data_IF_346279190816
#
_entry.id   IF_346279190816
#
_cell.length_a   1.000
_cell.length_b   1.000
_cell.length_c   1.000
_cell.angle_alpha   90.00
_cell.angle_beta   90.00
_cell.angle_gamma   90.00
#
_symmetry.space_group_name_H-M   'P 1'
#
loop_
_entity.id
_entity.type
_entity.pdbx_description
1 polymer ?
#
# COMPACT_ATOMS: atom_id res chain seq x y z
N UNK A 1 -26.32 14.76 -62.56
CA UNK A 1 -25.54 15.64 -61.68
C UNK A 1 -25.87 16.57 -60.01
N UNK A 2 -25.66 15.06 -59.20
CA UNK A 2 -24.47 16.54 -57.61
C UNK A 2 -24.91 15.27 -56.55
N UNK A 3 -23.72 15.39 -56.45
CA UNK A 3 -23.10 13.91 -55.11
C UNK A 3 -23.64 15.15 -53.96
N UNK A 4 -23.65 14.59 -52.65
CA UNK A 4 -23.39 15.25 -51.48
C UNK A 4 -24.16 15.28 -50.33
N UNK A 5 -24.18 14.52 -49.31
CA UNK A 5 -23.18 14.17 -48.21
C UNK A 5 -23.52 13.84 -47.30
N UNK A 6 -22.34 12.68 -47.28
CA UNK A 6 -22.61 11.68 -46.25
C UNK A 6 -21.88 13.13 -44.62
N UNK A 7 -22.22 13.30 -43.82
CA UNK A 7 -21.64 13.73 -42.80
C UNK A 7 -21.14 13.47 -41.38
N UNK A 8 -19.74 12.82 -41.29
CA UNK A 8 -19.70 12.00 -40.21
C UNK A 8 -20.05 12.05 -38.68
N UNK A 9 -20.78 10.96 -37.82
CA UNK A 9 -21.23 11.01 -37.24
C UNK A 9 -20.13 9.96 -35.83
N UNK A 10 -19.04 9.74 -36.24
CA UNK A 10 -18.50 8.53 -35.05
C UNK A 10 -17.40 9.35 -34.89
N UNK A 11 -16.71 10.88 -35.22
CA UNK A 11 -15.63 11.43 -34.85
C UNK A 11 -15.82 11.79 -33.21
N UNK A 12 -17.05 12.48 -32.99
CA UNK A 12 -17.61 13.15 -31.49
C UNK A 12 -17.10 11.79 -30.20
N UNK A 13 -17.39 10.57 -30.69
CA UNK A 13 -18.00 9.65 -29.45
C UNK A 13 -16.78 9.07 -29.32
N UNK A 14 -15.71 9.34 -29.57
CA UNK A 14 -14.39 8.60 -29.70
C UNK A 14 -13.43 9.12 -29.02
N UNK A 15 -14.13 10.85 -29.01
CA UNK A 15 -13.24 11.86 -28.46
C UNK A 15 -13.46 11.81 -27.03
N UNK A 16 -14.88 11.65 -26.83
CA UNK A 16 -15.65 11.98 -25.35
C UNK A 16 -15.24 10.93 -24.31
N UNK A 17 -15.00 9.69 -25.47
CA UNK A 17 -13.91 8.70 -24.74
C UNK A 17 -12.79 8.49 -24.03
N UNK A 18 -12.03 9.46 -24.95
CA UNK A 18 -10.68 9.25 -24.67
C UNK A 18 -10.93 10.21 -23.37
N UNK A 19 -11.43 11.51 -23.48
CA UNK A 19 -11.56 12.23 -22.69
C UNK A 19 -11.83 11.53 -21.11
N UNK A 20 -13.29 10.47 -20.96
CA UNK A 20 -13.03 9.44 -19.85
C UNK A 20 -12.37 9.06 -19.19
N UNK A 21 -11.80 8.08 -19.91
CA UNK A 21 -10.45 7.12 -20.26
C UNK A 21 -9.10 8.10 -19.73
N UNK A 22 -9.16 9.34 -20.38
CA UNK A 22 -8.28 10.33 -19.46
C UNK A 22 -7.97 10.57 -18.01
N UNK A 23 -8.97 10.98 -17.62
CA UNK A 23 -9.67 11.73 -16.17
C UNK A 23 -9.91 10.26 -15.46
N UNK A 24 -10.43 8.79 -15.75
CA UNK A 24 -10.10 7.95 -15.10
C UNK A 24 -8.48 7.35 -14.75
N UNK A 25 -7.43 7.30 -15.91
CA UNK A 25 -6.79 7.27 -15.85
C UNK A 25 -5.56 8.03 -14.51
N UNK A 26 -6.22 9.70 -14.70
CA UNK A 26 -5.82 10.34 -13.80
C UNK A 26 -6.29 10.07 -12.13
N UNK A 27 -7.26 9.89 -12.01
CA UNK A 27 -7.81 9.80 -11.04
C UNK A 27 -7.78 8.29 -9.83
N UNK A 28 -7.97 7.42 -10.65
CA UNK A 28 -7.90 6.24 -9.80
C UNK A 28 -6.65 5.62 -9.65
N UNK A 29 -5.33 6.10 -10.14
CA UNK A 29 -4.21 5.98 -9.22
C UNK A 29 -3.97 6.77 -8.18
N UNK A 30 -4.38 7.79 -8.26
CA UNK A 30 -4.33 8.37 -7.01
C UNK A 30 -5.20 8.05 -5.61
N UNK A 31 -6.54 7.85 -6.06
CA UNK A 31 -7.20 6.68 -5.01
C UNK A 31 -6.90 5.70 -4.53
N UNK A 32 -6.11 4.78 -5.56
CA UNK A 32 -5.55 3.81 -5.14
C UNK A 32 -4.41 4.17 -3.64
N UNK A 33 -3.38 5.38 -4.34
CA UNK A 33 -2.54 5.40 -3.73
C UNK A 33 -2.79 5.63 -2.25
N UNK A 34 -3.72 6.82 -2.07
CA UNK A 34 -4.44 7.29 -1.31
C UNK A 34 -5.15 6.37 -0.07
N UNK A 35 -5.47 4.80 -0.54
CA UNK A 35 -6.02 3.79 0.31
C UNK A 35 -4.45 3.36 0.71
N UNK A 36 -3.62 2.95 -0.13
CA UNK A 36 -2.23 2.16 -0.10
C UNK A 36 -1.73 2.93 1.41
N UNK A 37 -1.51 4.65 1.45
CA UNK A 37 -0.82 5.53 2.38
C UNK A 37 -1.86 5.30 3.88
N UNK A 38 -2.84 5.28 3.65
CA UNK A 38 -3.97 5.08 4.68
C UNK A 38 -3.93 3.75 5.48
N UNK A 39 -3.51 3.01 4.81
CA UNK A 39 -2.89 1.27 5.38
C UNK A 39 -1.68 1.21 5.54
N UNK A 40 -0.83 2.18 5.23
CA UNK A 40 0.57 1.80 5.56
C UNK A 40 0.79 3.05 6.80
N UNK A 41 -0.11 3.67 6.95
CA UNK A 41 0.27 4.95 8.17
C UNK A 41 0.66 4.05 9.45
N UNK A 42 1.33 5.01 10.38
CA UNK A 42 1.38 4.85 11.61
C UNK A 42 0.43 4.27 12.54
N UNK A 43 -0.68 4.74 12.24
CA UNK A 43 -2.12 4.53 12.96
C UNK A 43 -2.56 3.19 12.60
N UNK A 44 -2.60 2.91 11.20
CA UNK A 44 -3.04 1.35 10.67
C UNK A 44 -1.73 0.24 10.94
N UNK A 45 -0.42 0.65 11.22
CA UNK A 45 0.55 -0.35 11.36
C UNK A 45 0.44 -0.37 13.07
N UNK A 46 -0.17 0.30 14.14
CA UNK A 46 -0.42 -0.08 15.34
C UNK A 46 -1.43 -0.66 15.71
N UNK A 47 -2.76 -0.32 14.85
CA UNK A 47 -4.10 -1.13 15.10
C UNK A 47 -3.48 -2.76 14.36
N UNK A 48 -2.86 -2.46 13.03
CA UNK A 48 -2.67 -4.26 12.82
C UNK A 48 -1.67 -4.98 13.72
N UNK A 49 -0.36 -4.54 14.71
CA UNK A 49 0.33 -5.32 15.39
C UNK A 49 -1.26 -5.46 16.59
N UNK A 50 -1.80 -4.54 17.28
CA UNK A 50 -2.77 -4.80 18.20
C UNK A 50 -3.50 -6.29 17.51
N UNK A 51 -4.25 -6.11 16.49
CA UNK A 51 -5.13 -7.40 15.88
C UNK A 51 -4.41 -8.87 15.82
N UNK A 52 -2.86 -8.36 15.56
CA UNK A 52 -1.99 -9.80 15.31
C UNK A 52 -1.88 -10.32 16.27
N UNK A 53 -1.53 -9.47 18.03
CA UNK A 53 -1.32 -9.36 19.02
C UNK A 53 -2.76 -10.23 19.72
N UNK A 54 -3.91 -9.64 19.60
CA UNK A 54 -5.09 -10.37 19.94
C UNK A 54 -5.49 -11.61 19.45
N UNK A 55 -5.19 -11.99 18.11
CA UNK A 55 -5.49 -13.09 17.35
C UNK A 55 -4.16 -14.27 18.17
N UNK A 56 -3.23 -13.86 18.11
CA UNK A 56 -2.02 -14.90 19.16
C UNK A 56 -3.01 -15.18 20.61
N UNK A 57 -3.36 -14.31 21.13
CA UNK A 57 -3.56 -14.09 22.77
C UNK A 57 -5.36 -15.66 22.09
N UNK A 58 -5.88 -14.91 21.54
CA UNK A 58 -7.23 -16.25 21.27
C UNK A 58 -6.97 -17.26 21.06
N UNK A 59 -5.54 -17.74 19.90
CA UNK A 59 -5.20 -18.88 19.76
C UNK A 59 -4.68 -19.76 21.02
N UNK A 60 -4.22 -19.00 21.70
CA UNK A 60 -3.61 -19.55 23.14
C UNK A 60 -4.63 -20.18 24.20
N UNK A 61 -5.36 -18.81 24.12
CA UNK A 61 -6.53 -19.41 24.61
C UNK A 61 -7.65 -20.60 24.74
N UNK A 62 -7.68 -20.59 23.49
CA UNK A 62 -8.37 -21.76 22.51
C UNK A 62 -7.62 -22.91 23.25
N UNK A 63 -6.64 -22.54 23.00
CA UNK A 63 -5.22 -24.36 23.68
C UNK A 63 -4.37 -24.85 22.85
N UNK A 64 -4.63 -23.68 21.77
CA UNK A 64 -3.74 -23.93 20.48
C UNK A 64 -2.02 -24.10 21.54
N UNK A 65 -1.08 -24.83 20.86
CA UNK A 65 0.58 -24.54 21.29
C UNK A 65 0.68 -23.29 20.65
N UNK A 66 1.96 -22.81 21.52
CA UNK A 66 2.65 -21.40 21.32
C UNK A 66 3.49 -21.41 19.78
N UNK A 67 4.11 -22.61 19.65
CA UNK A 67 4.78 -22.48 17.96
C UNK A 67 3.59 -22.55 16.84
N UNK A 68 2.81 -23.18 17.33
CA UNK A 68 1.61 -22.92 16.08
C UNK A 68 0.84 -21.63 16.63
N UNK A 69 0.70 -21.11 17.32
CA UNK A 69 -0.31 -19.88 17.61
C UNK A 69 0.62 -18.49 16.86
N UNK A 70 2.06 -18.96 17.33
CA UNK A 70 2.79 -17.59 16.55
C UNK A 70 2.95 -18.74 14.95
N UNK A 71 2.66 -19.33 14.58
CA UNK A 71 2.91 -19.69 13.49
C UNK A 71 1.79 -19.09 12.49
N UNK A 72 0.67 -19.17 13.06
CA UNK A 72 -0.82 -18.77 12.33
C UNK A 72 -0.75 -17.21 12.67
N UNK A 73 -0.10 -16.33 13.51
CA UNK A 73 0.03 -15.01 13.56
C UNK A 73 0.93 -14.97 12.79
N UNK A 74 2.27 -15.28 12.38
CA UNK A 74 2.63 -14.95 11.42
C UNK A 74 1.81 -14.84 10.03
N UNK A 75 1.24 -15.95 9.52
CA UNK A 75 0.45 -16.28 8.34
C UNK A 75 -0.31 -15.40 8.11
N UNK A 76 -1.64 -15.10 9.28
CA UNK A 76 -2.18 -13.76 9.20
C UNK A 76 -1.55 -12.46 8.97
N UNK A 77 -0.15 -12.06 9.50
CA UNK A 77 0.30 -10.53 9.11
C UNK A 77 0.75 -11.36 7.81
N UNK A 78 1.56 -11.81 7.29
CA UNK A 78 2.09 -12.18 6.29
C UNK A 78 0.93 -12.02 4.66
N UNK A 79 0.06 -12.06 4.87
CA UNK A 79 -1.27 -11.97 4.03
C UNK A 79 -1.17 -10.29 3.99
N UNK A 80 -0.77 -9.54 4.50
CA UNK A 80 -0.43 -8.02 4.03
C UNK A 80 0.63 -8.06 3.16
N UNK A 81 2.00 -8.49 3.45
CA UNK A 81 2.41 -8.25 2.99
C UNK A 81 2.75 -8.90 1.14
N UNK A 82 1.84 -9.46 0.95
CA UNK A 82 1.86 -10.66 -0.34
C UNK A 82 1.03 -9.33 -1.40
N UNK A 83 -0.32 -8.54 -0.46
CA UNK A 83 -1.29 -8.14 -0.91
C UNK A 83 -0.69 -6.91 -1.40
N UNK A 84 0.52 -6.14 -0.45
CA UNK A 84 2.05 -5.36 -0.87
C UNK A 84 2.54 -5.57 -1.98
N UNK A 85 2.79 -6.77 -2.35
CA UNK A 85 4.00 -7.19 -3.58
C UNK A 85 2.49 -7.26 -4.92
N UNK A 86 1.75 -7.71 -4.48
CA UNK A 86 1.02 -7.43 -5.95
C UNK A 86 0.69 -5.98 -5.98
N UNK A 87 0.38 -5.25 -5.20
CA UNK A 87 0.13 -3.86 -5.25
C UNK A 87 1.39 -3.43 -6.21
N UNK A 88 2.93 -3.72 -5.95
CA UNK A 88 4.06 -3.00 -6.28
C UNK A 88 3.86 -3.53 -7.79
N UNK A 89 3.98 -4.68 -7.86
CA UNK A 89 3.84 -5.49 -9.18
C UNK A 89 2.31 -4.87 -10.28
N UNK A 90 1.32 -4.64 -9.91
CA UNK A 90 0.03 -3.92 -10.82
C UNK A 90 0.89 -2.81 -11.27
N UNK A 91 0.99 -1.40 -10.18
CA UNK A 91 1.43 -0.55 -9.65
C UNK A 91 2.52 -0.03 -11.31
N UNK A 92 3.15 -1.54 -11.98
CA UNK A 92 4.28 -0.88 -12.96
C UNK A 92 5.80 -1.35 -12.74
N UNK A 93 6.09 -2.08 -11.59
CA UNK A 93 6.94 -2.90 -11.33
C UNK A 93 8.25 -3.32 -12.52
N UNK A 94 8.08 -2.40 -13.93
CA UNK A 94 9.11 -3.05 -14.72
C UNK A 94 10.67 -1.95 -14.91
N UNK A 95 10.30 -0.82 -14.26
CA UNK A 95 11.57 0.11 -14.45
C UNK A 95 11.76 1.32 -13.38
N UNK A 96 12.42 1.52 -12.31
CA UNK A 96 13.33 2.27 -11.37
C UNK A 96 13.31 1.56 -9.93
N UNK A 97 14.47 1.06 -10.38
CA UNK A 97 15.50 0.98 -9.04
C UNK A 97 16.67 2.15 -8.80
N UNK A 98 15.53 3.12 -8.57
CA UNK A 98 16.06 4.24 -7.72
C UNK A 98 15.11 5.10 -6.66
N UNK A 99 13.99 4.65 -6.87
CA UNK A 99 13.27 5.78 -5.58
C UNK A 99 12.86 4.91 -4.14
N UNK A 100 12.82 3.47 -4.21
CA UNK A 100 12.38 2.66 -3.09
C UNK A 100 13.87 2.98 -2.28
N UNK A 101 15.09 3.05 -2.44
CA UNK A 101 16.74 3.63 -1.60
C UNK A 101 16.15 4.99 -1.03
N UNK A 102 15.37 5.60 -1.48
CA UNK A 102 15.17 6.89 -1.08
C UNK A 102 14.07 7.18 0.75
N UNK A 103 13.02 6.22 0.31
CA UNK A 103 12.42 6.12 1.32
C UNK A 103 12.52 5.33 2.24
N UNK A 104 13.22 4.34 1.91
CA UNK A 104 13.51 3.44 2.96
C UNK A 104 14.93 4.02 3.89
N UNK A 105 15.82 4.36 2.91
CA UNK A 105 17.01 6.14 3.88
C UNK A 105 16.21 6.54 4.62
N UNK A 106 15.08 6.93 4.19
CA UNK A 106 14.78 8.17 4.87
C UNK A 106 13.66 7.62 6.27
N UNK A 107 13.33 6.37 5.91
CA UNK A 107 13.03 6.09 7.69
C UNK A 107 13.48 5.27 8.30
N UNK A 108 14.31 4.71 8.32
CA UNK A 108 16.10 3.88 8.60
C UNK A 108 16.29 5.49 9.34
N UNK A 109 16.67 6.30 8.94
CA UNK A 109 17.44 7.62 9.49
C UNK A 109 15.98 8.77 10.62
N UNK A 110 14.89 7.84 10.35
CA UNK A 110 13.94 8.50 11.42
C UNK A 110 14.51 7.26 12.72
N UNK A 111 13.88 6.24 12.64
CA UNK A 111 14.34 5.21 13.39
C UNK A 111 15.14 4.86 14.19
N UNK A 112 16.94 5.52 13.58
CA UNK A 112 17.83 5.60 14.07
C UNK A 112 18.06 6.84 14.98
N UNK A 113 17.23 8.03 14.68
CA UNK A 113 17.16 8.83 15.10
C UNK A 113 16.22 8.99 16.54
N UNK A 114 15.31 8.31 16.74
CA UNK A 114 14.18 8.11 17.61
C UNK A 114 14.88 7.40 18.65
N UNK A 115 15.74 6.09 18.63
CA UNK A 115 16.44 5.06 18.90
C UNK A 115 17.38 6.21 19.87
N UNK A 116 18.05 6.99 19.04
CA UNK A 116 19.37 7.35 19.73
C UNK A 116 18.60 8.61 20.83
N UNK A 117 18.00 9.14 20.74
CA UNK A 117 17.44 10.38 21.29
C UNK A 117 16.74 9.71 22.78
N UNK A 118 16.06 8.37 22.61
CA UNK A 118 15.15 7.34 23.61
C UNK A 118 16.57 6.83 24.18
N UNK A 119 17.63 6.51 24.05
CA UNK A 119 18.77 5.85 24.48
C UNK A 119 19.46 6.99 25.29
N UNK A 120 19.55 8.27 25.21
CA UNK A 120 20.51 9.11 25.65
C UNK A 120 19.84 10.25 26.63
N UNK A 121 18.36 9.65 26.90
CA UNK A 121 17.70 10.21 27.88
C UNK A 121 17.24 9.51 28.92
N UNK A 122 17.55 8.02 28.87
CA UNK A 122 17.53 6.95 29.92
C UNK A 122 19.19 6.88 30.61
N UNK A 123 19.93 7.53 30.08
CA UNK A 123 21.18 7.44 30.36
C UNK A 123 22.03 8.98 30.88
N UNK A 124 20.57 9.46 31.56
CA UNK A 124 20.86 10.80 32.51
C UNK A 124 20.05 10.67 33.46
N UNK A 125 19.17 9.30 33.87
CA UNK A 125 18.37 9.49 35.67
C UNK A 125 19.63 8.28 36.23
#
# INVERSE_FOLDING_TARGET
>A
MKEGKKTSKGGTDVEEFKEIIAVFSEKVPGLIKGLISSVFSLEAAKDMGKAAATYYQELKAGGIPDDVAVTMTQDYVSTFSKVSDFIKTASGGRGRAGHEDDIGREIETHIKKRLRDKFAEDEKD
#
